data_IF_979857045127
#
_entry.id   IF_979857045127
#
_cell.length_a   1.000
_cell.length_b   1.000
_cell.length_c   1.000
_cell.angle_alpha   90.00
_cell.angle_beta   90.00
_cell.angle_gamma   90.00
#
_symmetry.space_group_name_H-M   'P 1'
#
loop_
_entity.id
_entity.type
_entity.pdbx_description
1 polymer ?
#
# COMPACT_ATOMS: atom_id res chain seq x y z
N UNK A 1 20.70 -6.84 1.54
CA UNK A 1 19.81 -5.45 2.00
C UNK A 1 19.38 -5.00 1.21
N UNK A 2 18.65 -4.75 0.45
CA UNK A 2 17.39 -3.81 -0.67
C UNK A 2 16.76 -2.29 0.11
N UNK A 3 16.63 -1.57 -0.74
CA UNK A 3 15.40 -0.84 -0.23
C UNK A 3 14.59 -0.87 -0.48
N UNK A 4 13.10 -1.20 -0.66
CA UNK A 4 11.63 -1.18 -1.48
C UNK A 4 11.24 -0.31 -1.00
N UNK A 5 9.94 0.29 -0.96
CA UNK A 5 8.76 0.84 -1.41
C UNK A 5 7.18 0.27 -1.65
N UNK A 6 6.84 0.53 -1.25
CA UNK A 6 5.01 0.17 -1.87
C UNK A 6 4.20 1.51 -1.65
N UNK A 7 3.18 1.81 -2.51
CA UNK A 7 2.22 2.52 -3.04
C UNK A 7 0.76 2.16 -2.91
N UNK A 8 -0.09 2.06 -1.81
CA UNK A 8 -1.58 1.67 -2.15
C UNK A 8 -2.27 1.45 -3.91
N UNK A 9 -2.49 0.57 -4.13
CA UNK A 9 -3.04 0.38 -5.33
C UNK A 9 -4.51 0.24 -4.92
N UNK A 10 -4.99 0.64 -3.64
CA UNK A 10 -6.52 0.28 -3.27
C UNK A 10 -6.28 0.72 -1.98
N UNK A 11 -7.48 1.37 -1.03
CA UNK A 11 -7.09 1.73 0.33
C UNK A 11 -7.53 0.39 1.21
N UNK A 12 -6.79 -0.53 0.99
CA UNK A 12 -6.80 -1.68 1.92
C UNK A 12 -5.92 -2.24 2.69
N UNK A 13 -5.87 -2.66 4.29
CA UNK A 13 -4.20 -2.98 5.04
C UNK A 13 -3.99 -4.31 3.93
N UNK A 14 -5.07 -5.21 3.21
CA UNK A 14 -4.37 -6.34 2.66
C UNK A 14 -3.96 -6.02 1.78
N UNK A 15 -3.38 -4.94 0.89
CA UNK A 15 -2.81 -4.50 -0.32
C UNK A 15 -1.16 -4.20 0.02
N UNK A 16 -1.04 -3.55 1.54
CA UNK A 16 0.26 -4.10 2.00
C UNK A 16 0.91 -5.15 2.88
N UNK A 17 -0.60 -5.57 3.68
CA UNK A 17 0.36 -7.16 4.58
C UNK A 17 0.78 -8.22 4.45
N UNK A 18 -0.86 -8.60 3.43
CA UNK A 18 -1.13 -9.39 2.65
C UNK A 18 0.27 -9.69 1.24
N UNK A 19 -0.10 -8.65 0.22
CA UNK A 19 0.62 -8.73 -1.03
C UNK A 19 2.21 -8.90 -0.54
N UNK A 20 2.78 -8.17 0.36
CA UNK A 20 4.15 -8.16 0.85
C UNK A 20 4.72 -9.40 1.55
N UNK A 21 3.53 -10.00 2.56
CA UNK A 21 4.54 -10.91 3.85
C UNK A 21 3.82 -12.33 3.39
N UNK A 22 2.34 -12.38 1.98
CA UNK A 22 2.24 -13.90 2.45
C UNK A 22 3.39 -14.55 1.88
N UNK A 23 3.39 -16.00 2.12
CA UNK A 23 4.77 -16.59 1.88
C UNK A 23 4.42 -17.20 0.19
N UNK A 24 3.69 -17.17 -0.28
CA UNK A 24 3.08 -17.72 -1.48
C UNK A 24 3.22 -16.23 -2.13
N UNK A 25 2.92 -15.41 -2.26
CA UNK A 25 2.65 -14.07 -2.84
C UNK A 25 3.88 -13.86 -3.84
N UNK A 26 3.59 -13.38 -5.10
CA UNK A 26 4.68 -12.65 -5.80
C UNK A 26 5.37 -11.65 -5.80
N UNK A 27 4.72 -10.80 -4.68
CA UNK A 27 5.27 -9.47 -4.53
C UNK A 27 6.20 -9.93 -2.93
N UNK A 28 6.34 -10.77 -2.26
CA UNK A 28 7.00 -11.07 -1.34
C UNK A 28 8.53 -11.43 -1.60
N UNK A 29 8.71 -10.13 -2.15
CA UNK A 29 10.48 -9.81 -2.64
C UNK A 29 12.02 -10.37 -1.31
N UNK A 30 11.16 -10.22 -0.05
CA UNK A 30 11.88 -10.48 1.05
C UNK A 30 11.94 -11.68 0.98
N UNK A 31 11.28 -13.11 0.60
CA UNK A 31 11.01 -14.67 0.80
C UNK A 31 11.06 -14.57 2.63
N UNK A 32 9.94 -13.84 2.65
CA UNK A 32 9.64 -13.43 4.29
C UNK A 32 8.32 -14.66 4.65
N UNK A 33 8.32 -16.36 5.27
CA UNK A 33 7.90 -17.03 5.28
C UNK A 33 7.33 -17.19 6.68
N UNK A 34 5.66 -17.20 7.28
CA UNK A 34 5.64 -17.74 9.00
C UNK A 34 4.23 -18.32 8.65
N UNK A 35 3.79 -19.34 9.29
CA UNK A 35 2.77 -20.26 8.46
C UNK A 35 1.62 -19.73 9.27
N UNK A 36 2.23 -19.18 10.74
CA UNK A 36 1.07 -18.62 11.25
C UNK A 36 0.31 -17.07 10.79
N UNK A 37 1.23 -15.84 10.03
CA UNK A 37 0.85 -15.20 9.91
C UNK A 37 0.77 -15.48 8.48
N UNK A 38 1.03 -16.09 7.59
CA UNK A 38 0.19 -16.80 6.29
C UNK A 38 -1.54 -17.39 7.16
N UNK A 39 -1.73 -18.04 7.98
CA UNK A 39 -3.12 -18.50 8.93
C UNK A 39 -3.80 -16.90 8.92
N UNK A 40 -3.33 -16.17 9.83
CA UNK A 40 -3.96 -14.56 10.25
C UNK A 40 -4.43 -13.91 8.56
N UNK A 41 -3.66 -13.64 7.71
CA UNK A 41 -3.68 -13.48 6.47
C UNK A 41 -4.92 -13.80 5.50
N UNK A 42 -4.79 -14.78 5.71
CA UNK A 42 -6.13 -16.04 4.95
C UNK A 42 -7.60 -15.51 5.46
N UNK A 43 -7.37 -15.91 6.90
CA UNK A 43 -8.85 -15.17 7.63
C UNK A 43 -9.39 -13.90 7.34
N UNK A 44 -7.92 -12.89 7.92
CA UNK A 44 -8.48 -11.69 7.09
C UNK A 44 -9.06 -11.84 6.10
N UNK A 45 -8.80 -12.25 4.88
CA UNK A 45 -9.19 -12.13 3.40
C UNK A 45 -10.63 -12.52 3.03
N UNK A 46 -10.82 -13.19 3.95
CA UNK A 46 -12.39 -13.91 4.38
C UNK A 46 -13.25 -13.37 5.49
N UNK A 47 -12.55 -12.46 5.83
CA UNK A 47 -13.41 -11.72 7.25
C UNK A 47 -14.24 -10.66 6.32
N UNK A 48 -15.73 -10.85 6.45
CA UNK A 48 -16.79 -9.85 6.19
C UNK A 48 -17.03 -8.46 6.91
N UNK A 49 -16.63 -8.85 8.38
CA UNK A 49 -16.40 -7.63 9.18
C UNK A 49 -15.37 -6.72 9.64
N UNK A 50 -15.72 -5.60 8.96
CA UNK A 50 -14.18 -4.92 8.38
C UNK A 50 -13.40 -4.21 10.22
N UNK A 51 -14.34 -4.44 11.06
CA UNK A 51 -13.06 -4.29 12.33
C UNK A 51 -12.19 -5.03 12.87
N UNK A 52 -13.16 -6.57 12.38
CA UNK A 52 -12.10 -7.88 13.05
C UNK A 52 -11.44 -8.04 12.03
N UNK A 53 -11.45 -7.67 10.93
CA UNK A 53 -10.35 -8.00 9.67
C UNK A 53 -9.25 -7.40 9.76
N UNK A 54 -9.71 -5.85 10.24
CA UNK A 54 -8.59 -4.57 10.70
C UNK A 54 -7.85 -5.20 11.90
N UNK A 55 -8.35 -5.78 13.15
CA UNK A 55 -7.81 -6.05 13.85
C UNK A 55 -7.04 -7.12 13.55
N UNK A 56 -7.11 -8.44 12.56
CA UNK A 56 -6.42 -9.19 11.98
C UNK A 56 -5.33 -9.25 11.26
N UNK A 57 -5.37 -7.44 10.49
CA UNK A 57 -4.43 -7.04 10.17
C UNK A 57 -3.51 -6.65 10.98
N UNK A 58 -4.06 -6.00 11.97
CA UNK A 58 -3.21 -5.45 13.23
C UNK A 58 -2.21 -6.26 14.03
N UNK A 59 -2.94 -7.80 14.04
CA UNK A 59 -2.42 -9.08 14.52
C UNK A 59 -0.94 -9.37 13.58
N UNK A 60 -1.26 -9.25 12.39
CA UNK A 60 -0.17 -9.85 11.29
C UNK A 60 1.17 -8.80 11.20
N UNK A 61 0.66 -7.43 11.17
CA UNK A 61 1.39 -7.00 11.31
C UNK A 61 2.59 -6.65 12.12
N UNK A 62 2.24 -6.85 13.57
CA UNK A 62 2.67 -6.75 14.80
C UNK A 62 3.62 -8.16 14.52
N UNK A 63 3.32 -9.25 14.43
CA UNK A 63 4.36 -10.51 14.20
C UNK A 63 4.95 -10.30 13.19
N UNK A 64 4.91 -9.79 11.93
CA UNK A 64 5.57 -9.14 10.77
C UNK A 64 7.24 -8.66 11.57
N UNK A 65 6.82 -7.66 12.11
CA UNK A 65 7.76 -6.75 13.34
C UNK A 65 8.57 -7.16 14.19
N UNK A 66 7.74 -8.21 14.93
CA UNK A 66 8.75 -8.95 15.67
C UNK A 66 9.28 -9.43 15.24
N UNK A 67 9.22 -10.46 13.82
CA UNK A 67 10.43 -11.42 12.99
C UNK A 67 11.39 -10.29 12.30
N UNK A 68 10.98 -9.16 12.30
CA UNK A 68 12.01 -8.04 11.77
C UNK A 68 12.23 -8.56 10.12
N UNK A 69 10.86 -9.16 9.69
CA UNK A 69 10.76 -9.33 8.27
C UNK A 69 11.14 -8.16 7.32
N UNK A 70 11.20 -6.84 7.71
CA UNK A 70 11.47 -5.70 7.25
C UNK A 70 12.00 -4.75 8.23
N UNK A 71 12.84 -3.55 8.32
CA UNK A 71 12.57 -2.29 8.49
C UNK A 71 11.94 -1.40 8.02
N UNK A 72 10.53 -0.84 8.58
CA UNK A 72 10.10 0.12 8.33
C UNK A 72 10.90 1.60 8.14
N UNK A 73 10.77 2.50 7.32
CA UNK A 73 11.51 3.39 7.31
C UNK A 73 10.86 5.12 7.39
N UNK A 74 9.90 5.27 6.43
CA UNK A 74 8.83 6.18 6.89
C UNK A 74 7.85 6.22 5.96
N UNK A 75 6.98 6.99 5.88
CA UNK A 75 5.46 7.16 5.09
C UNK A 75 5.67 8.74 4.04
N UNK A 76 6.38 8.30 2.98
CA UNK A 76 6.12 9.36 2.00
C UNK A 76 4.85 10.61 2.18
N UNK A 77 5.44 11.67 2.12
CA UNK A 77 4.77 12.82 1.70
C UNK A 77 5.26 13.10 0.23
N UNK A 78 4.00 13.16 -0.43
CA UNK A 78 4.32 13.89 -2.21
C UNK A 78 4.45 15.19 -1.92
N UNK A 79 5.22 15.63 -2.85
CA UNK A 79 5.45 17.05 -2.55
C UNK A 79 5.32 17.61 -4.08
N UNK A 80 4.40 17.85 -4.91
CA UNK A 80 4.25 18.67 -6.31
C UNK A 80 4.00 19.90 -6.45
N UNK A 81 4.53 20.18 -7.75
CA UNK A 81 4.62 21.63 -8.33
C UNK A 81 3.45 21.48 -9.34
N UNK A 82 2.21 22.01 -9.55
CA UNK A 82 1.84 22.21 -10.46
C UNK A 82 1.58 23.14 -11.55
N UNK A 83 1.84 23.67 -12.57
CA UNK A 83 1.53 24.73 -13.12
C UNK A 83 0.40 25.35 -13.42
N UNK A 84 0.17 26.73 -13.20
CA UNK A 84 -1.29 27.18 -13.09
C UNK A 84 -2.50 26.80 -14.55
N UNK A 85 -1.84 26.71 -15.49
CA UNK A 85 -2.42 25.86 -16.60
C UNK A 85 -2.84 24.41 -16.67
N UNK A 86 -2.29 23.86 -15.98
CA UNK A 86 -2.63 22.76 -15.30
C UNK A 86 -4.11 22.81 -14.37
N UNK A 87 -4.79 21.94 -14.78
CA UNK A 87 -6.37 21.95 -14.36
C UNK A 87 -6.53 20.47 -13.80
N UNK A 88 -7.44 20.23 -12.80
CA UNK A 88 -7.87 18.86 -12.67
C UNK A 88 -6.89 17.75 -12.16
N UNK A 89 -5.91 18.46 -11.75
CA UNK A 89 -4.82 17.50 -11.25
C UNK A 89 -4.94 16.69 -9.98
N UNK A 90 -5.24 15.08 -9.97
CA UNK A 90 -5.82 14.44 -9.02
C UNK A 90 -4.85 14.81 -7.63
N UNK A 91 -5.40 14.77 -6.64
CA UNK A 91 -4.79 15.02 -4.84
C UNK A 91 -4.98 13.77 -4.25
N UNK A 92 -4.49 12.47 -4.73
CA UNK A 92 -4.78 11.08 -3.87
C UNK A 92 -3.30 10.69 -3.63
N UNK A 93 -3.47 9.45 -2.53
CA UNK A 93 -2.19 8.85 -1.98
C UNK A 93 -2.00 7.73 -2.55
N UNK A 94 -3.08 7.26 -3.47
CA UNK A 94 -2.97 5.72 -3.90
C UNK A 94 -2.60 6.32 -5.84
N UNK A 95 -2.08 4.74 -6.47
CA UNK A 95 -1.76 4.86 -7.77
C UNK A 95 -2.70 4.76 -8.38
N UNK A 96 -2.89 6.22 -9.25
CA UNK A 96 -4.30 6.44 -10.20
C UNK A 96 -3.56 6.86 -11.54
N UNK A 97 -4.34 6.53 -12.29
CA UNK A 97 -4.46 6.80 -13.74
C UNK A 97 -4.07 8.36 -14.39
N UNK A 98 -3.51 9.15 -13.32
CA UNK A 98 -3.59 10.62 -13.09
C UNK A 98 -3.71 11.48 -14.44
N UNK A 99 -3.19 11.23 -15.89
CA UNK A 99 -3.60 12.05 -17.15
C UNK A 99 -5.05 11.50 -17.42
N UNK A 100 -5.72 10.98 -17.21
CA UNK A 100 -6.90 10.57 -17.90
C UNK A 100 -8.13 12.12 -17.43
N UNK A 101 -7.70 12.64 -15.77
CA UNK A 101 -8.17 13.37 -15.46
C UNK A 101 -7.96 15.03 -15.56
N UNK A 102 -6.85 15.07 -16.45
CA UNK A 102 -5.94 16.22 -16.16
C UNK A 102 -6.36 17.06 -17.45
N UNK A 103 -6.35 18.78 -17.86
CA UNK A 103 -6.54 19.17 -18.69
C UNK A 103 -5.41 20.56 -18.71
N UNK A 104 -5.32 20.80 -20.12
CA UNK A 104 -4.09 21.80 -20.33
C UNK A 104 -5.29 23.28 -20.47
N UNK A 105 -5.35 24.58 -19.82
CA UNK A 105 -5.92 25.14 -20.34
C UNK A 105 -5.08 26.07 -21.20
N UNK A 106 -5.34 27.13 -22.53
CA UNK A 106 -4.51 27.59 -22.98
C UNK A 106 -4.23 29.10 -22.57
N UNK A 107 -2.78 29.09 -22.43
CA UNK A 107 -2.58 30.37 -21.93
C UNK A 107 -3.43 31.35 -22.43
N UNK A 108 -3.51 32.47 -21.68
CA UNK A 108 -4.20 33.90 -22.40
C UNK A 108 -2.99 34.54 -22.64
N UNK A 109 -2.65 35.04 -23.87
CA UNK A 109 -1.70 35.81 -24.34
C UNK A 109 -2.35 37.45 -23.46
#
# INVERSE_FOLDING_TARGET
MFSAGWAADYPDPEDFIDKLFHSESVQNEQGYSNPEVDKILLQARSESNQQKRFALYAQAEQMILDDAAVIPDFWPVEHLLVKPCVKNWPSVSMNVPRYRYIEIAATEN
#
